data_IF_094497642440
#
_entry.id   IF_094497642440
#
_cell.length_a   1.000
_cell.length_b   1.000
_cell.length_c   1.000
_cell.angle_alpha   90.00
_cell.angle_beta   90.00
_cell.angle_gamma   90.00
#
_symmetry.space_group_name_H-M   'P 1'
#
loop_
_entity.id
_entity.type
_entity.pdbx_description
1 polymer ?
#
# COMPACT_ATOMS: atom_id res chain seq x y z
N UNK A 1 -95.18 -7.14 1.75
CA UNK A 1 -93.65 -7.84 1.23
C UNK A 1 -93.54 -6.84 -0.10
N UNK A 2 -92.23 -6.69 -0.43
CA UNK A 2 -91.58 -6.20 -1.20
C UNK A 2 -89.93 -5.95 -0.89
N UNK A 3 -89.01 -7.02 -0.95
CA UNK A 3 -87.41 -7.07 -0.88
C UNK A 3 -86.66 -5.61 -1.39
N UNK A 4 -85.65 -5.83 0.38
CA UNK A 4 -84.23 -5.27 -0.14
C UNK A 4 -83.36 -5.77 -0.54
N UNK A 5 -83.01 -5.22 -1.83
CA UNK A 5 -81.47 -5.65 -2.55
C UNK A 5 -80.75 -4.82 -1.69
N UNK A 6 -79.45 -5.56 -0.97
CA UNK A 6 -78.53 -5.23 0.07
C UNK A 6 -77.62 -5.14 -1.83
N UNK A 7 -77.06 -4.19 -1.79
CA UNK A 7 -76.28 -3.96 -3.15
C UNK A 7 -74.89 -3.50 -2.28
N UNK A 8 -73.71 -5.05 -2.13
CA UNK A 8 -72.48 -5.35 -1.50
C UNK A 8 -71.55 -4.61 -2.42
N UNK A 9 -71.34 -2.95 -2.26
CA UNK A 9 -70.57 -2.33 -2.88
C UNK A 9 -68.82 -2.90 -2.96
N UNK A 10 -68.41 -4.11 -3.60
CA UNK A 10 -66.89 -4.55 -3.09
C UNK A 10 -65.94 -3.31 -4.10
N UNK A 11 -65.82 -2.39 -2.83
CA UNK A 11 -64.22 -1.53 -3.50
C UNK A 11 -63.22 -1.99 -4.12
N UNK A 12 -63.09 -2.56 -4.81
CA UNK A 12 -61.44 -3.11 -4.98
C UNK A 12 -60.48 -2.01 -4.85
N UNK A 13 -59.61 -1.53 -3.75
CA UNK A 13 -58.36 -1.04 -3.74
C UNK A 13 -58.02 -1.52 -4.56
N UNK A 14 -57.37 -0.91 -5.86
CA UNK A 14 -56.09 -1.11 -6.75
C UNK A 14 -55.27 -0.54 -6.07
N UNK A 15 -54.35 -0.71 -4.87
CA UNK A 15 -52.70 -0.43 -4.49
C UNK A 15 -52.00 -0.30 -5.83
N UNK A 16 -52.22 0.83 -6.42
CA UNK A 16 -50.84 1.05 -7.53
C UNK A 16 -49.48 1.09 -7.02
N UNK A 17 -48.50 -0.03 -6.81
CA UNK A 17 -47.76 0.16 -6.85
C UNK A 17 -46.72 1.20 -7.64
N UNK A 18 -46.78 2.17 -6.97
CA UNK A 18 -45.54 3.06 -7.87
C UNK A 18 -44.53 2.45 -7.29
N UNK A 19 -43.44 2.69 -8.81
CA UNK A 19 -42.13 2.09 -8.56
C UNK A 19 -41.34 3.89 -7.87
N UNK A 20 -40.78 3.46 -6.70
CA UNK A 20 -40.21 4.84 -6.80
C UNK A 20 -39.37 5.41 -7.61
N UNK A 21 -39.71 6.58 -8.71
CA UNK A 21 -38.43 7.08 -9.56
C UNK A 21 -37.82 8.50 -8.67
N UNK A 22 -36.46 7.72 -8.22
CA UNK A 22 -35.86 8.72 -7.18
C UNK A 22 -34.99 9.55 -8.78
N UNK A 23 -35.13 10.87 -8.81
CA UNK A 23 -33.75 11.67 -9.67
C UNK A 23 -32.65 11.20 -8.97
N UNK A 24 -32.02 10.73 -10.22
CA UNK A 24 -30.46 10.41 -10.18
C UNK A 24 -29.50 11.57 -9.45
N UNK A 25 -29.88 13.07 -10.10
CA UNK A 25 -28.69 13.95 -8.85
C UNK A 25 -29.25 14.05 -7.56
N UNK A 26 -30.15 13.30 -7.07
CA UNK A 26 -30.56 13.19 -5.11
C UNK A 26 -29.25 12.34 -4.75
N UNK A 27 -28.40 11.74 -5.59
CA UNK A 27 -27.70 10.60 -5.31
C UNK A 27 -25.95 11.07 -5.53
N UNK A 28 -25.72 12.46 -6.74
CA UNK A 28 -24.75 13.20 -7.75
C UNK A 28 -24.10 13.51 -6.32
N UNK A 29 -23.05 13.52 -6.13
CA UNK A 29 -22.17 14.77 -5.55
C UNK A 29 -21.12 15.04 -6.40
N UNK A 30 -20.78 16.19 -6.21
CA UNK A 30 -19.93 16.70 -7.34
C UNK A 30 -18.74 17.24 -6.29
N UNK A 31 -18.79 16.97 -4.88
CA UNK A 31 -17.73 17.48 -3.98
C UNK A 31 -16.92 16.62 -3.01
N UNK A 32 -15.93 16.66 -2.39
CA UNK A 32 -15.05 17.32 -3.17
C UNK A 32 -14.08 16.87 -4.73
N UNK A 33 -13.74 17.62 -5.16
CA UNK A 33 -13.31 17.36 -6.49
C UNK A 33 -11.93 17.04 -6.47
N UNK A 34 -11.69 15.44 -6.74
CA UNK A 34 -10.33 14.86 -6.45
C UNK A 34 -9.52 15.36 -6.75
N UNK A 35 -8.15 15.61 -6.53
CA UNK A 35 -6.78 15.92 -7.42
C UNK A 35 -6.41 15.60 -8.50
N UNK A 36 -6.23 16.06 -9.32
CA UNK A 36 -5.52 15.90 -10.78
C UNK A 36 -4.36 14.91 -10.62
N UNK A 37 -4.01 14.05 -10.70
CA UNK A 37 -2.69 12.91 -10.89
C UNK A 37 -2.56 12.70 -12.20
N UNK A 38 -1.80 12.66 -12.89
CA UNK A 38 -1.08 12.43 -14.24
C UNK A 38 -0.08 11.31 -14.36
N UNK A 39 -0.88 10.01 -14.71
CA UNK A 39 -0.05 9.27 -14.39
C UNK A 39 1.29 8.56 -15.13
N UNK A 40 1.92 7.53 -14.91
CA UNK A 40 3.25 7.77 -15.67
C UNK A 40 3.00 6.96 -17.01
N UNK A 41 4.02 7.23 -17.65
CA UNK A 41 3.89 7.49 -19.09
C UNK A 41 4.25 6.26 -19.69
N UNK A 42 4.98 4.89 -18.84
CA UNK A 42 5.39 3.68 -18.87
C UNK A 42 5.12 3.12 -17.92
N UNK A 43 4.36 1.63 -18.39
CA UNK A 43 4.29 0.95 -17.09
C UNK A 43 5.80 1.22 -15.77
N UNK A 44 5.18 0.83 -14.55
CA UNK A 44 6.01 1.29 -13.37
C UNK A 44 6.82 2.74 -13.39
N UNK A 45 6.32 3.71 -14.34
CA UNK A 45 6.88 4.80 -14.11
C UNK A 45 6.55 5.60 -13.05
N UNK A 46 6.33 6.36 -12.35
CA UNK A 46 5.32 7.39 -10.92
C UNK A 46 4.46 8.01 -11.45
N UNK A 47 3.40 8.08 -10.63
CA UNK A 47 2.51 9.27 -10.76
C UNK A 47 3.12 10.68 -10.44
N UNK A 48 2.33 11.81 -10.86
CA UNK A 48 3.09 12.69 -11.02
C UNK A 48 2.94 13.35 -9.23
N UNK A 49 2.26 12.47 -8.26
CA UNK A 49 1.96 13.16 -7.28
C UNK A 49 3.16 11.78 -5.98
N UNK A 50 3.30 11.20 -6.75
CA UNK A 50 4.34 9.48 -5.98
C UNK A 50 6.00 10.54 -5.68
N UNK A 51 6.08 9.82 -4.48
CA UNK A 51 7.49 10.35 -3.60
C UNK A 51 8.49 9.12 -4.32
N UNK A 52 9.34 9.46 -5.14
CA UNK A 52 10.61 8.98 -5.69
C UNK A 52 11.36 8.24 -4.33
N UNK A 53 10.97 6.51 -4.06
CA UNK A 53 12.47 6.39 -3.61
C UNK A 53 13.19 5.91 -4.17
N UNK A 54 13.07 5.25 -5.47
CA UNK A 54 14.63 5.11 -6.13
C UNK A 54 15.09 5.72 -7.62
N UNK A 55 15.42 6.15 -8.33
CA UNK A 55 15.09 6.46 -9.75
C UNK A 55 16.37 6.12 -10.50
N UNK A 56 16.92 5.12 -9.91
CA UNK A 56 18.21 4.58 -10.32
C UNK A 56 19.28 5.19 -10.47
N UNK A 57 19.40 6.20 -9.67
CA UNK A 57 20.79 7.01 -9.45
C UNK A 57 21.38 7.04 -8.13
N UNK A 58 20.51 7.04 -6.50
CA UNK A 58 20.53 7.58 -5.88
C UNK A 58 20.62 6.52 -4.73
N UNK A 59 20.64 6.36 -3.45
CA UNK A 59 19.64 5.82 -2.59
C UNK A 59 20.03 6.89 -0.96
N UNK A 60 19.44 7.84 -1.82
CA UNK A 60 19.25 9.06 -0.50
C UNK A 60 17.97 9.17 0.00
N UNK A 61 17.23 8.32 -0.18
CA UNK A 61 15.52 8.36 0.47
C UNK A 61 15.85 6.86 1.24
N UNK A 62 17.48 6.24 1.08
CA UNK A 62 17.25 5.14 2.19
C UNK A 62 18.48 5.15 3.11
N UNK A 63 18.29 4.58 3.89
CA UNK A 63 19.80 4.97 5.16
C UNK A 63 20.03 3.21 6.09
N UNK A 64 20.58 3.04 6.69
CA UNK A 64 20.20 1.71 7.93
C UNK A 64 19.80 2.00 8.77
N UNK A 65 18.83 0.94 9.18
CA UNK A 65 18.13 0.64 10.31
C UNK A 65 18.93 0.84 11.78
N UNK A 66 18.14 1.62 12.63
CA UNK A 66 19.04 1.97 13.60
C UNK A 66 19.41 0.55 14.55
N UNK A 67 18.73 -0.47 14.57
CA UNK A 67 18.83 -1.40 15.17
C UNK A 67 18.64 -2.43 14.77
N UNK A 68 18.71 -2.58 13.42
CA UNK A 68 18.11 -3.84 12.47
C UNK A 68 16.55 -4.30 12.42
N UNK A 69 16.60 -5.18 11.30
CA UNK A 69 15.50 -5.98 11.30
C UNK A 69 15.29 -7.39 11.83
N UNK A 70 15.01 -8.29 12.30
CA UNK A 70 15.40 -9.42 12.97
C UNK A 70 16.13 -9.91 13.72
N UNK A 71 16.53 -10.97 14.27
CA UNK A 71 18.43 -11.56 14.87
C UNK A 71 17.99 -12.76 15.65
N UNK A 72 19.06 -13.69 15.51
CA UNK A 72 18.56 -14.66 15.75
C UNK A 72 18.48 -14.87 17.83
N UNK A 73 17.68 -15.90 17.87
CA UNK A 73 17.72 -15.78 19.83
C UNK A 73 19.06 -15.72 20.60
N UNK A 74 20.12 -15.57 19.68
CA UNK A 74 21.21 -15.20 20.13
C UNK A 74 21.97 -14.30 20.27
N UNK A 75 21.13 -13.23 19.56
CA UNK A 75 21.65 -11.80 19.37
C UNK A 75 20.78 -11.19 19.92
N UNK A 76 19.48 -11.35 20.77
CA UNK A 76 18.48 -10.75 21.04
C UNK A 76 18.93 -9.57 22.22
N UNK A 77 19.85 -10.33 23.58
CA UNK A 77 20.69 -9.64 24.58
C UNK A 77 21.20 -8.26 23.89
N UNK A 78 22.07 -8.68 22.91
CA UNK A 78 22.89 -7.34 22.34
C UNK A 78 22.19 -6.64 21.47
N UNK A 79 20.98 -6.51 20.62
CA UNK A 79 20.07 -6.00 20.42
C UNK A 79 18.76 -4.96 21.40
N UNK A 80 19.05 -5.82 22.55
CA UNK A 80 18.55 -4.86 23.80
C UNK A 80 18.72 -4.05 24.62
N UNK A 81 20.38 -4.19 24.60
CA UNK A 81 20.98 -3.76 25.04
C UNK A 81 21.23 -2.19 24.57
N UNK A 82 21.97 -2.31 22.56
CA UNK A 82 22.05 -1.11 22.24
C UNK A 82 20.77 -0.50 21.83
N UNK A 83 19.14 -0.80 21.89
CA UNK A 83 18.69 -0.16 21.98
C UNK A 83 18.29 0.51 22.96
N UNK A 84 18.42 -0.16 24.22
CA UNK A 84 18.29 1.16 25.54
C UNK A 84 19.37 1.45 25.71
N UNK A 85 20.85 1.60 25.39
CA UNK A 85 21.56 2.71 25.33
C UNK A 85 21.66 3.69 24.11
N UNK A 86 20.38 3.80 23.33
CA UNK A 86 20.20 4.41 22.00
C UNK A 86 19.81 5.92 22.52
N UNK A 87 20.40 6.56 23.04
CA UNK A 87 20.04 7.86 23.27
C UNK A 87 20.36 9.39 22.40
N UNK A 88 21.18 8.91 21.33
CA UNK A 88 21.05 9.38 20.00
C UNK A 88 21.29 8.64 18.95
N UNK A 89 20.03 9.01 17.53
CA UNK A 89 20.29 8.45 16.26
C UNK A 89 21.36 9.35 15.72
N UNK A 90 22.51 8.19 15.02
CA UNK A 90 23.48 8.73 14.20
C UNK A 90 22.79 8.13 12.72
N UNK A 91 22.75 8.45 11.63
CA UNK A 91 22.11 8.00 10.27
C UNK A 91 23.20 7.86 9.77
N UNK A 92 22.56 6.36 9.05
CA UNK A 92 23.90 6.05 8.60
C UNK A 92 23.24 5.35 7.16
N UNK A 93 24.11 5.78 5.68
CA UNK A 93 23.42 5.94 4.66
C UNK A 93 23.54 4.37 4.47
N UNK A 94 22.22 3.92 3.20
CA UNK A 94 22.62 2.72 3.05
C UNK A 94 23.30 2.64 1.77
N UNK A 95 24.39 0.89 2.00
CA UNK A 95 25.32 0.71 1.12
C UNK A 95 24.78 -0.72 0.32
N UNK A 96 23.86 -0.60 -0.16
CA UNK A 96 23.72 -1.49 -1.05
C UNK A 96 24.41 -0.97 -2.26
N UNK A 97 24.48 -1.43 -3.67
CA UNK A 97 25.23 -1.40 -4.63
C UNK A 97 23.73 -0.38 -5.54
N UNK A 98 24.57 0.42 -6.56
CA UNK A 98 23.90 0.69 -7.65
C UNK A 98 24.54 -0.02 -8.91
N UNK A 99 23.61 -0.62 -9.71
CA UNK A 99 24.17 -0.62 -10.80
C UNK A 99 23.04 -0.90 -12.18
N UNK A 100 23.94 -0.01 -13.22
CA UNK A 100 22.75 -0.35 -14.60
C UNK A 100 21.44 0.30 -14.49
N UNK A 101 21.59 1.54 -13.09
CA UNK A 101 20.16 1.53 -12.96
C UNK A 101 18.92 0.98 -11.95
N UNK A 102 19.71 -0.11 -11.16
CA UNK A 102 18.75 -1.02 -10.30
C UNK A 102 19.53 -0.96 -8.99
N UNK A 103 18.72 -1.06 -8.22
CA UNK A 103 19.35 -1.13 -6.66
C UNK A 103 19.76 -2.52 -6.24
N UNK A 104 20.76 -3.44 -6.09
CA UNK A 104 21.33 -4.43 -5.92
C UNK A 104 21.44 -4.86 -4.18
N UNK A 105 21.13 -5.64 -3.70
CA UNK A 105 21.20 -6.05 -2.59
C UNK A 105 22.99 -6.71 -2.05
N UNK A 106 23.54 -6.22 -1.62
CA UNK A 106 24.53 -6.87 -0.99
C UNK A 106 25.13 -7.42 0.35
N UNK A 107 25.32 -9.20 0.34
CA UNK A 107 25.14 -9.61 1.04
C UNK A 107 26.19 -9.28 2.64
N UNK A 108 25.65 -9.39 3.56
CA UNK A 108 26.16 -8.66 5.13
C UNK A 108 26.43 -7.64 5.44
N UNK A 109 25.53 -6.50 4.42
CA UNK A 109 25.46 -5.22 4.40
C UNK A 109 24.55 -5.22 5.49
N UNK A 110 23.58 -5.83 5.73
CA UNK A 110 22.21 -5.82 6.08
C UNK A 110 21.16 -4.86 5.54
N UNK A 111 20.25 -5.05 6.42
CA UNK A 111 18.86 -3.94 5.57
C UNK A 111 19.00 -2.38 5.65
N UNK A 112 18.35 -2.41 4.67
CA UNK A 112 18.29 -0.91 4.59
C UNK A 112 16.00 -0.29 4.77
N UNK A 113 16.64 0.55 5.53
CA UNK A 113 15.29 1.50 5.29
C UNK A 113 14.62 2.71 4.70
N UNK A 114 13.48 3.16 4.19
CA UNK A 114 13.12 4.75 4.23
C UNK A 114 13.43 5.48 5.03
N UNK A 115 14.08 6.49 4.70
CA UNK A 115 14.56 7.85 5.61
C UNK A 115 12.96 8.53 6.10
N UNK A 116 11.94 8.45 5.38
CA UNK A 116 10.85 8.96 5.99
C UNK A 116 9.41 7.54 6.17
N UNK A 117 9.21 8.24 7.01
CA UNK A 117 8.18 6.78 7.98
C UNK A 117 6.40 7.37 6.79
N UNK A 118 6.26 6.67 6.74
CA UNK A 118 4.89 6.29 6.01
C UNK A 118 3.78 5.83 6.34
N UNK A 119 2.38 6.04 6.39
CA UNK A 119 0.99 5.82 6.66
C UNK A 119 0.72 4.94 6.15
N UNK A 120 -0.98 5.33 5.29
CA UNK A 120 -1.44 4.31 4.33
C UNK A 120 -0.79 5.18 2.95
N UNK A 121 -0.32 4.06 2.05
CA UNK A 121 0.48 4.19 1.12
C UNK A 121 -0.01 2.97 -0.20
N UNK A 122 -0.05 3.82 -1.10
CA UNK A 122 0.18 2.51 -2.51
C UNK A 122 1.60 2.43 -2.68
N UNK A 123 2.30 1.79 -2.52
CA UNK A 123 3.32 1.28 -2.73
C UNK A 123 3.99 0.19 -4.23
N UNK A 124 4.69 1.23 -5.55
CA UNK A 124 4.88 0.00 -6.47
C UNK A 124 6.28 0.09 -6.05
N UNK A 125 7.02 -1.63 -6.77
CA UNK A 125 8.10 -1.90 -6.61
C UNK A 125 8.63 -3.05 -7.80
N UNK A 126 9.47 -3.15 -8.12
CA UNK A 126 9.98 -3.89 -9.43
C UNK A 126 11.09 -4.49 -8.37
N UNK A 127 11.02 -6.37 -8.80
CA UNK A 127 12.96 -6.99 -8.11
C UNK A 127 13.08 -8.04 -9.41
N UNK A 128 14.18 -7.92 -9.21
CA UNK A 128 14.82 -9.46 -10.17
C UNK A 128 15.33 -10.24 -9.33
N UNK A 129 15.18 -11.74 -9.15
CA UNK A 129 16.42 -12.43 -8.47
C UNK A 129 17.46 -12.67 -9.45
N UNK A 130 18.75 -12.78 -8.93
CA UNK A 130 19.68 -13.46 -9.39
C UNK A 130 19.53 -15.47 -9.79
N UNK A 131 20.55 -15.63 -10.65
CA UNK A 131 20.11 -17.74 -10.46
C UNK A 131 21.41 -18.06 -10.03
N UNK A 132 20.74 -18.70 -8.07
CA UNK A 132 21.69 -18.65 -7.38
C UNK A 132 21.93 -20.75 -7.56
N UNK A 133 22.84 -21.21 -7.94
CA UNK A 133 22.86 -22.58 -7.68
C UNK A 133 23.35 -23.38 -6.20
N UNK A 134 22.80 -24.21 -6.46
CA UNK A 134 22.71 -24.89 -4.95
C UNK A 134 22.09 -24.31 -3.84
N UNK A 135 21.09 -23.28 -4.05
CA UNK A 135 19.80 -22.77 -2.65
C UNK A 135 18.95 -23.55 -2.98
N UNK A 136 18.28 -23.60 -2.23
CA UNK A 136 16.50 -23.84 -2.50
C UNK A 136 15.69 -23.24 -1.08
N UNK A 137 14.33 -23.06 -1.34
CA UNK A 137 13.46 -22.79 -0.19
C UNK A 137 13.80 -21.10 0.15
N UNK A 138 13.64 -21.34 1.23
CA UNK A 138 13.91 -19.69 1.96
C UNK A 138 15.08 -18.99 1.60
N UNK A 139 16.40 -19.94 0.81
CA UNK A 139 17.59 -19.26 1.14
C UNK A 139 17.61 -19.07 -0.43
N UNK A 140 16.58 -19.34 -1.06
CA UNK A 140 16.79 -19.06 -2.59
C UNK A 140 16.56 -17.33 -2.92
N UNK A 141 17.08 -16.64 -3.13
CA UNK A 141 17.50 -15.23 -3.21
C UNK A 141 15.86 -14.51 -2.40
N UNK A 142 15.73 -14.65 -1.30
CA UNK A 142 14.92 -14.40 0.09
C UNK A 142 15.10 -12.73 0.43
N UNK A 143 14.49 -11.88 0.32
CA UNK A 143 14.28 -10.62 1.26
C UNK A 143 12.92 -10.00 1.05
N UNK A 144 12.38 -8.57 1.32
CA UNK A 144 11.33 -8.79 2.10
C UNK A 144 10.91 -8.70 3.04
#
# INVERSE_FOLDING_TARGET
MKQATLIFATFLFSTALFGQEIDPKLTETWEPVPEKVTPGIFPGSPPSDAIILFDGKSLSQWRKPLVGYGGSMAEVEAVAKKRAALTKYEEQDADWEIKDGALIVVPGKGHIETRKAFGDIQLHIEWLTPEQTGKTGQDYSNSG
#
